data_IF_140573931595
#
_entry.id   IF_140573931595
#
_cell.length_a   1.000
_cell.length_b   1.000
_cell.length_c   1.000
_cell.angle_alpha   90.00
_cell.angle_beta   90.00
_cell.angle_gamma   90.00
#
_symmetry.space_group_name_H-M   'P 1'
#
loop_
_entity.id
_entity.type
_entity.pdbx_description
1 polymer ?
#
# COMPACT_ATOMS: atom_id res chain seq x y z
N UNK A 1 -12.83 -1.72 -2.55
CA UNK A 1 -12.22 -2.74 -1.29
C UNK A 1 -13.04 -2.16 0.17
N UNK A 2 -13.37 -3.45 0.90
CA UNK A 2 -14.08 -3.43 2.24
C UNK A 2 -13.42 -2.54 3.09
N UNK A 3 -14.44 -1.85 4.16
CA UNK A 3 -14.07 -0.94 5.08
C UNK A 3 -12.90 -1.64 6.26
N UNK A 4 -13.04 -3.03 6.20
CA UNK A 4 -12.69 -3.81 7.44
C UNK A 4 -10.79 -3.71 7.14
N UNK A 5 -10.29 -3.15 5.79
CA UNK A 5 -8.91 -3.44 4.91
C UNK A 5 -8.46 -1.67 5.00
N UNK A 6 -9.57 -0.68 5.85
CA UNK A 6 -9.10 0.40 5.87
C UNK A 6 -8.70 0.99 7.33
N UNK A 7 -7.41 1.66 7.23
CA UNK A 7 -7.04 2.58 8.80
C UNK A 7 -7.69 3.57 8.65
N UNK A 8 -8.99 3.61 9.64
CA UNK A 8 -9.77 4.88 9.79
C UNK A 8 -8.90 6.16 11.02
N UNK A 9 -8.58 5.50 12.33
CA UNK A 9 -8.25 6.29 13.20
C UNK A 9 -6.84 7.14 12.93
N UNK A 10 -6.55 8.47 13.19
CA UNK A 10 -5.67 8.85 13.25
C UNK A 10 -4.68 8.49 13.55
N UNK A 11 -4.99 7.98 15.38
CA UNK A 11 -4.12 7.08 15.94
C UNK A 11 -3.47 6.28 15.30
N UNK A 12 -4.42 5.07 14.59
CA UNK A 12 -3.85 4.35 14.17
C UNK A 12 -1.95 4.31 12.96
N UNK A 13 -2.84 5.59 12.22
CA UNK A 13 -1.89 5.92 11.30
C UNK A 13 -0.21 6.51 12.27
N UNK A 14 -0.24 7.43 13.17
CA UNK A 14 0.65 7.88 14.06
C UNK A 14 1.15 6.47 14.50
N UNK A 15 0.75 5.39 14.91
CA UNK A 15 1.32 4.45 15.32
C UNK A 15 1.89 3.73 14.06
N UNK A 16 1.34 3.44 13.14
CA UNK A 16 2.37 2.97 12.10
C UNK A 16 3.56 3.83 12.07
N UNK A 17 3.33 5.26 11.40
CA UNK A 17 4.43 6.26 11.29
C UNK A 17 5.88 6.12 12.48
N UNK A 18 5.45 6.20 13.84
CA UNK A 18 5.95 6.21 14.72
C UNK A 18 7.15 5.14 15.14
N UNK A 19 6.36 3.54 14.67
CA UNK A 19 6.79 2.50 15.62
C UNK A 19 6.77 1.34 14.57
N UNK A 20 6.58 1.52 12.44
CA UNK A 20 6.85 0.79 11.88
C UNK A 20 7.98 1.45 11.27
N UNK A 21 8.14 0.21 10.25
CA UNK A 21 9.57 0.49 9.07
C UNK A 21 9.20 0.82 7.90
N UNK A 22 10.18 1.51 7.34
CA UNK A 22 9.82 1.89 6.27
C UNK A 22 10.70 1.88 4.80
N UNK A 23 9.97 1.76 3.51
CA UNK A 23 10.78 1.18 1.85
C UNK A 23 9.84 2.40 1.21
N UNK A 24 10.51 2.23 0.22
CA UNK A 24 10.34 2.87 -0.73
C UNK A 24 11.01 2.77 -2.08
N UNK A 25 10.17 3.32 -3.59
CA UNK A 25 10.53 2.96 -4.90
C UNK A 25 10.02 4.93 -5.03
N UNK A 26 10.39 4.82 -6.57
CA UNK A 26 10.56 5.71 -7.03
C UNK A 26 8.81 7.00 -6.94
N UNK A 27 8.67 5.83 -7.12
CA UNK A 27 6.57 6.11 -7.19
C UNK A 27 5.96 6.46 -5.52
N UNK A 28 6.38 5.17 -4.97
CA UNK A 28 5.77 5.14 -3.38
C UNK A 28 6.86 5.12 -2.67
N UNK A 29 6.46 5.52 -1.32
CA UNK A 29 6.96 5.40 0.41
C UNK A 29 6.02 4.66 0.75
N UNK A 30 6.37 3.01 1.65
CA UNK A 30 4.80 2.48 2.09
C UNK A 30 5.93 2.37 3.89
N UNK A 31 4.85 2.74 4.82
CA UNK A 31 5.14 2.60 6.34
C UNK A 31 4.43 1.00 6.41
N UNK A 32 5.05 0.30 7.41
CA UNK A 32 4.13 -0.85 7.77
C UNK A 32 4.71 -1.14 9.19
N UNK A 33 3.69 -2.07 10.06
CA UNK A 33 3.71 -2.27 11.33
C UNK A 33 3.11 -3.72 11.42
N UNK A 34 3.93 -4.83 11.83
CA UNK A 34 3.02 -6.12 12.21
C UNK A 34 2.08 -5.93 13.58
N UNK A 35 0.51 -6.38 13.08
CA UNK A 35 0.07 -6.54 14.33
C UNK A 35 -0.23 -7.94 14.20
N UNK A 36 0.07 -8.48 15.53
CA UNK A 36 0.16 -9.75 15.94
C UNK A 36 -1.10 -10.09 15.88
N UNK A 37 -1.75 -11.03 15.67
CA UNK A 37 -3.17 -12.09 15.18
C UNK A 37 -3.93 -11.41 14.66
N UNK A 38 -3.94 -10.69 13.68
CA UNK A 38 -4.67 -9.90 12.86
C UNK A 38 -4.91 -11.23 11.70
N UNK A 39 -6.16 -10.74 11.33
CA UNK A 39 -6.87 -11.82 10.40
C UNK A 39 -6.69 -11.04 9.11
N UNK A 40 -6.36 -9.70 8.48
CA UNK A 40 -6.16 -9.48 7.49
C UNK A 40 -5.53 -8.43 7.79
N UNK A 41 -4.65 -8.01 6.67
CA UNK A 41 -4.39 -6.43 6.00
C UNK A 41 -5.35 -4.94 6.62
N UNK A 42 -4.35 -4.01 6.76
CA UNK A 42 -5.50 -2.71 7.36
C UNK A 42 -4.56 -1.81 5.90
N UNK A 43 -4.78 -0.73 5.23
CA UNK A 43 -4.13 0.39 4.30
C UNK A 43 -4.73 1.82 4.90
N UNK A 44 -4.04 2.33 5.07
CA UNK A 44 -4.25 3.65 4.49
C UNK A 44 -2.98 4.14 3.73
N UNK A 45 -3.96 5.54 3.40
CA UNK A 45 -3.52 6.03 1.83
C UNK A 45 -3.15 7.43 2.05
N UNK A 46 -2.16 8.35 1.78
CA UNK A 46 -1.36 9.56 1.84
C UNK A 46 -1.49 10.11 0.24
N UNK A 47 -2.32 10.81 -0.38
CA UNK A 47 -2.31 11.51 -1.69
C UNK A 47 -2.42 13.10 -1.29
N UNK A 48 -1.05 13.72 -1.45
CA UNK A 48 -1.32 14.92 -0.51
C UNK A 48 -1.86 16.18 -2.29
N UNK A 49 -1.78 17.20 -1.92
CA UNK A 49 -2.25 18.43 -3.47
C UNK A 49 -1.30 18.43 -3.98
N UNK A 50 -0.06 17.96 -3.74
CA UNK A 50 0.97 17.87 -4.88
C UNK A 50 0.93 17.32 -5.91
N UNK A 51 -0.04 16.05 -5.59
CA UNK A 51 0.05 14.84 -7.12
C UNK A 51 -0.73 15.68 -7.62
N UNK A 52 -1.91 16.14 -7.34
CA UNK A 52 -2.10 16.91 -8.40
C UNK A 52 -3.83 17.30 -7.95
N UNK A 53 -4.87 17.22 -8.72
CA UNK A 53 -6.71 18.31 -8.40
C UNK A 53 -7.14 16.71 -7.46
N UNK A 54 -8.49 16.94 -7.33
CA UNK A 54 -8.97 15.46 -6.49
C UNK A 54 -9.15 14.90 -7.20
N UNK A 55 -9.82 14.74 -8.85
CA UNK A 55 -10.10 13.44 -9.44
C UNK A 55 -8.68 13.14 -9.88
N UNK A 56 -7.33 13.60 -9.58
CA UNK A 56 -6.51 12.92 -9.58
C UNK A 56 -6.33 11.73 -9.02
N UNK A 57 -6.11 12.85 -6.97
CA UNK A 57 -5.77 11.82 -6.84
C UNK A 57 -6.83 11.22 -5.97
N UNK A 58 -8.04 10.96 -6.39
CA UNK A 58 -8.85 10.27 -6.71
C UNK A 58 -9.11 8.62 -7.08
N UNK A 59 -8.39 8.90 -8.33
CA UNK A 59 -7.80 8.16 -9.20
C UNK A 59 -6.51 6.89 -8.48
N UNK A 60 -5.21 7.82 -7.90
CA UNK A 60 -4.60 7.17 -7.95
C UNK A 60 -5.00 5.93 -6.64
N UNK A 61 -5.45 7.00 -5.71
CA UNK A 61 -6.13 6.44 -4.23
C UNK A 61 -7.05 4.58 -4.66
N UNK A 62 -7.88 4.84 -6.08
CA UNK A 62 -8.59 4.06 -6.22
C UNK A 62 -7.66 3.02 -6.95
N UNK A 63 -6.54 3.26 -7.76
CA UNK A 63 -5.78 2.49 -8.41
C UNK A 63 -5.00 1.40 -7.31
N UNK A 64 -5.01 2.50 -6.30
CA UNK A 64 -3.92 1.43 -5.13
C UNK A 64 -4.68 0.56 -4.04
N UNK A 65 -6.38 0.73 -4.11
CA UNK A 65 -7.01 -0.30 -3.30
C UNK A 65 -7.00 -1.05 -4.27
N UNK A 66 -7.73 -1.02 -5.36
CA UNK A 66 -7.33 -2.06 -6.66
C UNK A 66 -6.27 -2.92 -6.64
N UNK A 67 -5.24 -2.51 -6.53
CA UNK A 67 -4.01 -3.67 -6.52
C UNK A 67 -3.75 -4.19 -5.30
N UNK A 68 -3.93 -3.52 -4.32
CA UNK A 68 -3.61 -3.94 -3.03
C UNK A 68 -5.11 -5.44 -3.02
N UNK A 69 -6.20 -5.07 -3.44
CA UNK A 69 -7.34 -6.11 -3.57
C UNK A 69 -6.72 -7.24 -4.71
N UNK A 70 -6.47 -7.41 -5.59
CA UNK A 70 -6.20 -8.23 -6.55
C UNK A 70 -4.42 -8.61 -6.06
N UNK A 71 -3.35 -8.38 -4.79
CA UNK A 71 -2.42 -8.79 -4.40
C UNK A 71 -2.72 -9.46 -3.09
N UNK A 72 -3.95 -9.50 -2.43
CA UNK A 72 -4.51 -9.98 -1.38
C UNK A 72 -4.32 -11.29 -0.88
N UNK A 73 -3.70 -12.11 -1.72
CA UNK A 73 -3.43 -13.51 -1.14
C UNK A 73 -2.23 -13.57 -1.25
N UNK A 74 -0.96 -12.19 -1.81
CA UNK A 74 0.45 -12.46 -1.30
C UNK A 74 0.93 -11.70 -0.53
N UNK A 75 0.13 -10.66 0.30
CA UNK A 75 0.31 -9.36 1.40
C UNK A 75 0.37 -10.17 2.93
N UNK A 76 1.43 -10.02 3.70
CA UNK A 76 1.25 -10.08 4.68
C UNK A 76 0.22 -9.80 5.30
N UNK A 77 -0.91 -10.84 5.58
CA UNK A 77 -2.16 -10.32 6.75
C UNK A 77 -1.84 -9.13 8.20
N UNK A 78 -0.75 -10.25 8.85
CA UNK A 78 -0.97 -9.57 9.80
C UNK A 78 0.14 -7.94 9.68
N UNK A 79 -0.08 -7.35 8.52
CA UNK A 79 0.96 -6.06 8.89
C UNK A 79 -0.52 -4.71 8.66
N UNK A 80 0.28 -3.96 8.97
CA UNK A 80 -0.65 -2.23 8.36
C UNK A 80 -0.01 -1.78 7.20
N UNK A 81 -0.24 -1.10 6.64
CA UNK A 81 0.43 -0.35 5.29
C UNK A 81 0.09 0.72 4.93
N UNK A 82 0.71 1.88 5.18
CA UNK A 82 0.39 3.12 5.19
C UNK A 82 0.95 3.36 3.36
N UNK A 83 0.42 3.88 2.61
CA UNK A 83 1.04 4.06 1.51
C UNK A 83 0.99 5.83 0.89
N UNK A 84 1.80 6.02 0.90
CA UNK A 84 2.39 7.71 0.34
C UNK A 84 2.51 7.76 -0.83
N UNK A 85 2.18 8.39 -1.73
CA UNK A 85 2.25 8.35 -3.22
C UNK A 85 2.96 9.62 -3.72
N UNK A 86 4.17 9.54 -4.70
CA UNK A 86 4.94 10.38 -4.69
C UNK A 86 4.50 10.98 -5.98
N UNK A 87 5.30 12.28 -6.76
CA UNK A 87 4.98 12.79 -7.57
C UNK A 87 4.86 11.95 -9.30
N UNK A 88 5.70 11.37 -8.99
CA UNK A 88 5.74 10.43 -10.23
C UNK A 88 4.92 9.31 -10.74
N UNK A 89 3.88 9.25 -9.63
CA UNK A 89 2.87 8.24 -9.48
C UNK A 89 2.06 8.66 -9.98
N UNK A 90 1.67 10.30 -10.22
CA UNK A 90 0.81 11.01 -10.53
C UNK A 90 -0.04 11.02 -12.08
N UNK A 91 0.94 10.15 -13.08
CA UNK A 91 0.53 10.23 -14.42
C UNK A 91 0.58 8.36 -14.74
N UNK A 92 0.49 7.82 -13.78
CA UNK A 92 0.55 6.23 -13.84
C UNK A 92 -1.18 5.47 -14.21
N UNK A 93 -0.88 4.93 -15.10
CA UNK A 93 -2.23 4.47 -15.03
C UNK A 93 -2.10 3.01 -14.70
N UNK A 94 -3.63 2.43 -14.06
CA UNK A 94 -3.43 1.35 -13.01
C UNK A 94 -2.57 0.08 -12.90
N UNK A 95 -2.29 -0.36 -14.35
CA UNK A 95 -1.27 -1.47 -14.42
C UNK A 95 0.06 -0.89 -14.09
N UNK A 96 0.70 -0.10 -14.55
CA UNK A 96 1.50 0.87 -13.99
C UNK A 96 1.61 1.03 -12.21
N UNK A 97 0.42 1.87 -11.64
CA UNK A 97 0.83 1.82 -10.51
C UNK A 97 1.01 0.42 -9.42
N UNK A 98 0.18 -0.57 -10.17
CA UNK A 98 0.11 -2.53 -9.39
C UNK A 98 1.76 -2.47 -10.03
N UNK A 99 2.23 -2.50 -10.80
CA UNK A 99 3.40 -2.88 -11.02
C UNK A 99 4.30 -1.96 -10.10
N UNK A 100 4.70 -0.87 -9.91
CA UNK A 100 4.96 0.02 -9.20
C UNK A 100 4.81 -0.45 -7.43
N UNK A 101 3.93 -0.58 -7.21
CA UNK A 101 3.61 -0.86 -5.74
C UNK A 101 3.79 -2.68 -5.39
N UNK A 102 3.87 -3.53 -6.59
CA UNK A 102 4.21 -5.17 -5.92
C UNK A 102 5.95 -4.95 -6.31
N UNK A 103 6.59 -4.01 -7.00
CA UNK A 103 7.84 -3.41 -6.57
C UNK A 103 8.38 -3.33 -5.47
N UNK A 104 7.33 -2.36 -4.83
CA UNK A 104 7.59 -1.84 -3.65
C UNK A 104 7.63 -2.58 -2.11
N UNK A 105 6.28 -3.64 -2.25
CA UNK A 105 6.16 -4.03 -1.36
C UNK A 105 7.27 -5.48 -1.44
N UNK A 106 7.73 -5.84 -2.72
CA UNK A 106 9.06 -6.81 -2.94
C UNK A 106 10.32 -6.23 -1.94
N UNK A 107 10.17 -5.27 -2.02
CA UNK A 107 11.74 -4.44 -1.62
C UNK A 107 11.46 -4.39 0.10
N UNK A 108 10.26 -4.11 0.65
CA UNK A 108 10.44 -4.14 2.03
C UNK A 108 9.52 -5.82 2.61
N UNK A 109 9.90 -6.91 1.79
CA UNK A 109 9.35 -8.07 1.98
C UNK A 109 8.28 -8.71 2.65
N UNK A 110 7.30 -7.65 2.60
CA UNK A 110 6.06 -7.95 2.82
C UNK A 110 4.93 -9.19 2.02
N UNK A 111 5.54 -9.22 0.69
CA UNK A 111 4.81 -9.59 -0.14
C UNK A 111 5.78 -11.10 -0.61
N UNK A 112 4.54 -12.15 -0.32
CA UNK A 112 4.82 -13.65 -0.67
C UNK A 112 5.01 -14.25 -1.27
N UNK A 113 6.14 -14.55 -1.89
CA UNK A 113 6.32 -15.01 -2.94
C UNK A 113 5.70 -16.46 -3.56
N UNK A 114 4.90 -16.20 -4.95
CA UNK A 114 4.12 -17.39 -4.95
C UNK A 114 5.06 -18.50 -4.70
N UNK A 115 4.15 -19.57 -4.41
CA UNK A 115 4.47 -20.97 -4.21
C UNK A 115 5.41 -21.47 -5.98
N UNK A 116 6.06 -21.56 -5.28
CA UNK A 116 6.76 -21.70 -6.92
C UNK A 116 6.56 -23.22 -7.22
N UNK A 117 5.64 -23.47 -8.07
CA UNK A 117 5.06 -24.07 -8.71
C UNK A 117 6.17 -24.76 -9.93
N UNK A 118 6.96 -24.15 -9.85
CA UNK A 118 7.38 -24.52 -11.25
C UNK A 118 8.69 -25.20 -10.91
N UNK A 119 7.95 -25.31 -10.76
CA UNK A 119 9.26 -26.04 -10.22
C UNK A 119 8.47 -26.80 -11.19
#
# INVERSE_FOLDING_TARGET
>A
MKKKYRIKKNDDFQKVFRRGKSFANRQFVVYTLKQEGANHFRIGLSVSKKIGNAVCRNRIKRYIRQSFHELEGQINPENEYIIIARKPAANMDFHEVKKSLTHVLKVGRVLKQKPNNSK
#
